data_IF_839286494909
#
_entry.id   IF_839286494909
#
_cell.length_a   1.000
_cell.length_b   1.000
_cell.length_c   1.000
_cell.angle_alpha   90.00
_cell.angle_beta   90.00
_cell.angle_gamma   90.00
#
_symmetry.space_group_name_H-M   'P 1'
#
loop_
_entity.id
_entity.type
_entity.pdbx_description
1 polymer ?
#
# COMPACT_ATOMS: atom_id res chain seq x y z
N UNK A 1 -20.33 -19.59 -7.81
CA UNK A 1 -19.70 -18.83 -9.22
C UNK A 1 -18.24 -18.34 -8.68
N UNK A 2 -17.20 -19.08 -8.83
CA UNK A 2 -16.00 -18.36 -8.67
C UNK A 2 -15.68 -17.45 -9.94
N UNK A 3 -15.95 -16.65 -9.94
CA UNK A 3 -15.11 -15.59 -10.96
C UNK A 3 -13.52 -15.71 -10.91
N UNK A 4 -13.47 -16.12 -12.04
CA UNK A 4 -11.62 -15.87 -12.11
C UNK A 4 -10.98 -14.72 -12.50
N UNK A 5 -10.68 -14.09 -11.64
CA UNK A 5 -10.03 -12.41 -11.82
C UNK A 5 -8.72 -12.71 -12.76
N UNK A 6 -9.12 -12.09 -13.72
CA UNK A 6 -8.34 -12.39 -14.96
C UNK A 6 -7.39 -11.75 -15.65
N UNK A 7 -7.81 -10.58 -15.06
CA UNK A 7 -7.16 -8.97 -15.69
C UNK A 7 -6.45 -8.35 -14.44
N UNK A 8 -5.14 -8.52 -14.05
CA UNK A 8 -3.83 -8.45 -13.05
C UNK A 8 -2.93 -7.75 -12.76
N UNK A 9 -3.39 -5.91 -12.81
CA UNK A 9 -1.85 -5.56 -12.22
C UNK A 9 -2.07 -5.29 -10.40
N UNK A 10 -2.20 -6.73 -10.31
CA UNK A 10 -2.41 -7.02 -8.86
C UNK A 10 -0.80 -6.37 -8.31
N UNK A 11 -1.38 -5.42 -7.63
CA UNK A 11 0.08 -4.86 -6.48
C UNK A 11 -0.66 -4.80 -4.88
N UNK A 12 0.41 -4.83 -4.35
CA UNK A 12 0.73 -4.75 -2.94
C UNK A 12 -0.08 -5.92 -2.12
N UNK A 13 0.80 -6.64 -1.22
CA UNK A 13 0.27 -7.57 -0.73
C UNK A 13 0.46 -7.07 1.00
N UNK A 14 -0.17 -6.89 1.78
CA UNK A 14 0.16 -6.44 2.85
C UNK A 14 -1.05 -6.65 3.97
N UNK A 15 0.40 -6.87 5.33
CA UNK A 15 -0.75 -7.94 6.45
C UNK A 15 -1.35 -6.48 7.51
N UNK A 16 -2.20 -6.96 8.00
CA UNK A 16 -2.56 -6.02 9.11
C UNK A 16 -3.59 -7.03 10.45
N UNK A 17 -3.31 -6.07 11.06
CA UNK A 17 -3.69 -6.52 12.70
C UNK A 17 -5.26 -6.85 12.55
N UNK A 18 -5.75 -7.74 13.14
CA UNK A 18 -7.39 -7.62 13.27
C UNK A 18 -8.37 -7.88 12.38
N UNK A 19 -8.74 -8.73 11.55
CA UNK A 19 -9.88 -8.59 10.77
C UNK A 19 -11.20 -8.96 11.52
N UNK A 20 -11.75 -7.15 11.67
CA UNK A 20 -13.01 -7.36 12.49
C UNK A 20 -13.42 -8.37 13.74
N UNK A 21 -12.70 -7.69 15.02
CA UNK A 21 -13.06 -8.45 15.90
C UNK A 21 -12.89 -9.95 16.01
N UNK A 22 -11.26 -10.16 15.71
CA UNK A 22 -10.93 -11.43 15.87
C UNK A 22 -9.14 -11.36 16.17
N UNK A 23 -8.40 -12.18 16.73
CA UNK A 23 -7.14 -12.19 17.04
C UNK A 23 -6.79 -13.00 15.65
N UNK A 24 -7.11 -12.64 14.27
CA UNK A 24 -6.71 -12.83 13.12
C UNK A 24 -6.04 -12.16 12.18
N UNK A 25 -5.46 -12.25 11.51
CA UNK A 25 -4.65 -10.94 10.78
C UNK A 25 -5.06 -11.29 9.51
N UNK A 26 -5.06 -10.35 8.61
CA UNK A 26 -5.30 -10.06 6.89
C UNK A 26 -4.62 -9.60 6.45
N UNK A 27 -4.33 -9.83 5.54
CA UNK A 27 -4.20 -9.70 3.73
C UNK A 27 -4.97 -8.77 3.01
N UNK A 28 -4.64 -7.80 2.47
CA UNK A 28 -5.22 -6.82 2.25
C UNK A 28 -4.25 -6.89 0.46
N UNK A 29 -5.17 -6.76 -0.88
CA UNK A 29 -4.53 -6.84 -1.93
C UNK A 29 -5.32 -5.92 -2.68
N UNK A 30 -4.96 -4.98 -3.36
CA UNK A 30 -4.92 -3.95 -4.00
C UNK A 30 -5.19 -4.41 -5.49
N UNK A 31 -6.35 -4.21 -6.31
CA UNK A 31 -6.07 -4.32 -7.76
C UNK A 31 -6.64 -2.53 -8.15
N UNK A 32 -5.73 -1.76 -8.09
CA UNK A 32 -5.88 -0.47 -7.88
C UNK A 32 -5.29 0.24 -9.31
N UNK A 33 -4.25 -0.42 -10.07
CA UNK A 33 -3.78 -0.26 -10.85
C UNK A 33 -4.58 0.32 -12.65
N UNK A 34 -4.12 0.96 -13.41
CA UNK A 34 -4.95 1.40 -14.63
C UNK A 34 -4.05 2.15 -15.25
N UNK A 35 -2.84 1.67 -16.01
CA UNK A 35 -2.44 2.49 -16.71
C UNK A 35 -3.10 2.88 -17.99
N UNK A 36 -4.03 2.68 -18.30
CA UNK A 36 -5.10 3.46 -19.40
C UNK A 36 -6.12 4.37 -18.86
N UNK A 37 -6.07 4.96 -17.86
CA UNK A 37 -6.86 5.72 -17.45
C UNK A 37 -8.33 5.88 -17.55
N UNK A 38 -9.28 4.10 -17.43
CA UNK A 38 -10.20 3.69 -18.13
C UNK A 38 -10.76 3.31 -16.74
N UNK A 39 -10.69 2.56 -15.73
CA UNK A 39 -11.34 2.37 -15.04
C UNK A 39 -11.72 3.13 -13.86
N UNK A 40 -13.53 2.78 -13.81
CA UNK A 40 -14.01 3.99 -12.86
C UNK A 40 -14.21 3.40 -11.46
N UNK A 41 -13.70 2.57 -11.60
CA UNK A 41 -13.76 0.89 -10.15
C UNK A 41 -12.04 0.85 -9.92
N UNK A 42 -11.80 1.12 -8.48
CA UNK A 42 -10.81 0.25 -8.16
C UNK A 42 -11.04 -0.88 -7.08
N UNK A 43 -10.50 -2.33 -6.84
CA UNK A 43 -10.53 -3.11 -5.99
C UNK A 43 -9.79 -3.02 -5.00
N UNK A 44 -9.77 -3.93 -3.77
CA UNK A 44 -9.27 -3.76 -2.38
C UNK A 44 -10.07 -4.92 -2.07
N UNK A 45 -8.93 -6.20 -2.04
CA UNK A 45 -9.43 -7.53 -1.28
C UNK A 45 -8.79 -7.34 -0.10
N UNK A 46 -9.98 -7.94 1.02
CA UNK A 46 -9.27 -8.44 2.36
C UNK A 46 -9.38 -10.07 2.46
N UNK A 47 -7.87 -11.08 2.84
CA UNK A 47 -8.13 -12.11 2.95
C UNK A 47 -7.35 -12.67 4.29
N UNK A 48 -7.85 -13.40 4.82
CA UNK A 48 -7.47 -14.33 5.98
C UNK A 48 -6.36 -14.54 6.15
N UNK A 49 -5.33 -13.86 6.83
CA UNK A 49 -3.84 -15.29 6.65
C UNK A 49 -3.54 -15.84 6.40
N UNK A 50 -3.37 -17.14 5.62
CA UNK A 50 -3.39 -18.30 5.61
C UNK A 50 -2.35 -18.61 6.79
N UNK A 51 -2.41 -19.66 7.31
CA UNK A 51 -1.23 -20.46 8.54
C UNK A 51 0.04 -21.66 7.65
N UNK A 52 0.70 -20.60 7.47
CA UNK A 52 2.10 -21.32 6.62
C UNK A 52 2.63 -21.82 7.85
N UNK A 53 2.89 -23.07 7.38
CA UNK A 53 4.18 -23.82 8.29
C UNK A 53 5.56 -24.16 7.40
N UNK A 54 6.43 -24.88 7.10
CA UNK A 54 8.00 -24.97 6.59
C UNK A 54 7.43 -26.57 5.84
N UNK A 55 6.53 -27.09 6.87
CA UNK A 55 5.68 -28.42 5.55
C UNK A 55 4.69 -27.95 4.61
N UNK A 56 4.13 -26.73 4.90
CA UNK A 56 3.15 -26.45 3.56
C UNK A 56 3.76 -26.29 2.19
N UNK A 57 3.64 -27.34 1.34
CA UNK A 57 4.18 -27.14 0.04
C UNK A 57 3.17 -27.25 -1.00
N UNK A 58 1.80 -27.14 -0.77
CA UNK A 58 0.67 -27.15 -1.74
C UNK A 58 0.21 -25.91 -1.80
N UNK A 59 -0.72 -25.32 -2.99
CA UNK A 59 -1.30 -24.01 -3.23
C UNK A 59 -2.47 -24.87 -2.64
N UNK A 60 -2.67 -23.20 -1.72
CA UNK A 60 -4.20 -23.55 -0.85
C UNK A 60 -4.55 -22.47 -1.54
N UNK A 61 -6.14 -22.92 -1.20
CA UNK A 61 -7.22 -21.81 -2.16
C UNK A 61 -8.26 -21.19 -0.84
N UNK A 62 -8.25 -19.91 -0.74
CA UNK A 62 -8.80 -19.09 0.33
C UNK A 62 -10.41 -18.98 -0.49
N UNK A 63 -11.97 -19.90 0.60
CA UNK A 63 -12.96 -18.98 0.33
C UNK A 63 -13.32 -17.99 1.01
N UNK A 64 -12.43 -17.39 2.20
CA UNK A 64 -12.75 -16.49 3.14
C UNK A 64 -12.07 -15.43 2.54
N UNK A 65 -12.75 -14.31 1.79
CA UNK A 65 -12.46 -12.92 1.13
C UNK A 65 -13.50 -12.50 0.86
N UNK A 66 -13.38 -10.63 0.80
CA UNK A 66 -14.30 -9.96 0.78
C UNK A 66 -13.57 -8.70 -0.21
N UNK A 67 -14.15 -8.01 -0.92
CA UNK A 67 -14.02 -7.42 -1.76
C UNK A 67 -14.60 -5.63 -1.33
N UNK A 68 -13.89 -4.68 -1.58
CA UNK A 68 -14.18 -3.47 -1.20
C UNK A 68 -14.23 -2.74 -2.68
N UNK A 69 -15.52 -1.71 -3.06
CA UNK A 69 -15.28 -1.28 -4.43
C UNK A 69 -15.19 0.62 -3.95
N UNK A 70 -13.93 0.62 -4.97
CA UNK A 70 -14.08 1.98 -4.51
C UNK A 70 -14.16 2.70 -6.11
N UNK A 71 -13.84 4.44 -5.36
CA UNK A 71 -14.13 5.14 -6.81
C UNK A 71 -13.36 6.44 -6.33
N UNK A 72 -12.70 7.33 -7.01
CA UNK A 72 -12.08 8.25 -6.63
C UNK A 72 -13.13 9.41 -6.83
N UNK A 73 -13.11 10.33 -6.26
CA UNK A 73 -14.04 11.33 -6.19
C UNK A 73 -13.90 12.00 -7.24
N UNK A 74 -15.37 13.25 -7.45
CA UNK A 74 -15.02 14.26 -8.56
C UNK A 74 -15.58 13.04 -9.94
N UNK A 75 -15.49 11.94 -10.19
CA UNK A 75 -15.17 11.06 -11.79
C UNK A 75 -13.61 10.99 -12.18
N UNK A 76 -12.85 11.22 -11.12
CA UNK A 76 -11.39 11.02 -12.03
C UNK A 76 -10.84 9.91 -11.82
N UNK A 77 -10.24 9.48 -12.17
CA UNK A 77 -9.62 8.34 -12.88
C UNK A 77 -7.73 8.52 -13.00
N UNK A 78 -7.29 7.23 -12.27
CA UNK A 78 -5.87 7.34 -11.66
C UNK A 78 -5.50 5.82 -12.01
N UNK A 79 -4.14 5.64 -12.44
CA UNK A 79 -3.26 4.67 -11.87
C UNK A 79 -2.58 5.04 -10.51
N UNK A 80 -2.55 4.00 -9.95
CA UNK A 80 -2.11 3.93 -8.80
C UNK A 80 -1.38 2.40 -7.95
N UNK A 81 -0.11 2.86 -7.64
CA UNK A 81 0.42 0.84 -7.72
C UNK A 81 0.80 0.87 -5.90
N UNK A 82 0.52 2.50 -5.50
CA UNK A 82 1.13 2.19 -3.67
C UNK A 82 -0.40 2.71 -3.25
N UNK A 83 -0.57 1.74 -2.30
CA UNK A 83 -1.52 1.32 -1.30
C UNK A 83 -0.88 0.86 0.33
N UNK A 84 -1.79 2.10 1.51
CA UNK A 84 -1.66 2.00 2.49
C UNK A 84 -2.63 1.62 3.56
N UNK A 85 -2.83 1.28 4.73
CA UNK A 85 -3.84 1.02 5.33
C UNK A 85 -3.19 1.72 6.69
N UNK A 86 -4.07 2.38 7.53
CA UNK A 86 -3.30 3.27 8.57
C UNK A 86 -3.50 1.98 10.08
N UNK A 87 -2.86 1.80 10.79
CA UNK A 87 -3.08 0.50 11.67
C UNK A 87 -3.72 1.36 12.88
N UNK A 88 -3.71 2.52 13.11
CA UNK A 88 -4.54 3.14 14.21
C UNK A 88 -5.87 3.57 13.75
N UNK A 89 -6.36 4.14 12.44
CA UNK A 89 -7.51 4.50 12.21
C UNK A 89 -8.06 3.70 11.22
N UNK A 90 -7.68 2.57 10.32
CA UNK A 90 -8.04 1.76 9.80
C UNK A 90 -8.38 2.36 8.50
N UNK A 91 -8.15 3.87 8.01
CA UNK A 91 -8.35 4.30 6.58
C UNK A 91 -7.38 3.63 5.53
N UNK A 92 -7.98 3.40 4.24
CA UNK A 92 -7.10 3.06 3.44
C UNK A 92 -6.99 4.65 2.65
N UNK A 93 -5.59 4.28 2.28
CA UNK A 93 -4.94 5.38 2.23
C UNK A 93 -4.31 4.85 0.41
N UNK A 94 -4.18 5.39 -0.95
CA UNK A 94 -4.05 5.07 -2.12
C UNK A 94 -2.95 6.63 -2.60
N UNK A 95 -1.28 6.41 -2.70
CA UNK A 95 -0.82 7.05 -3.26
C UNK A 95 -0.74 7.00 -5.17
N UNK A 96 -1.16 7.83 -5.50
CA UNK A 96 -1.13 7.56 -6.92
C UNK A 96 0.21 7.35 -7.80
N UNK A 97 -0.04 7.06 -9.00
CA UNK A 97 1.07 6.61 -10.14
C UNK A 97 1.39 7.84 -11.44
N UNK A 98 1.87 8.60 -11.65
CA UNK A 98 2.02 9.47 -12.74
C UNK A 98 3.13 10.19 -12.68
N UNK A 99 4.20 9.90 -13.77
CA UNK A 99 5.31 10.24 -14.55
C UNK A 99 5.40 11.75 -14.88
N UNK A 100 3.90 12.08 -15.42
CA UNK A 100 3.64 13.92 -15.92
C UNK A 100 2.86 14.29 -15.63
N UNK A 101 2.25 15.01 -14.86
CA UNK A 101 3.25 15.95 -14.07
C UNK A 101 3.77 15.13 -12.83
N UNK A 102 4.92 15.13 -12.27
CA UNK A 102 5.71 13.92 -11.46
C UNK A 102 5.35 14.19 -9.97
N UNK A 103 4.02 14.11 -9.49
CA UNK A 103 2.91 14.31 -8.61
C UNK A 103 2.19 13.11 -8.54
N UNK A 104 2.50 12.26 -7.07
CA UNK A 104 1.45 11.53 -6.59
C UNK A 104 0.33 12.16 -6.20
N UNK A 105 -0.66 12.02 -6.46
CA UNK A 105 -2.13 12.89 -5.44
C UNK A 105 -2.45 11.49 -4.48
N UNK A 106 -2.82 11.84 -3.25
CA UNK A 106 -3.07 10.68 -1.93
C UNK A 106 -4.40 10.81 -1.73
N UNK A 107 -4.93 10.07 -1.63
CA UNK A 107 -6.55 9.71 -1.44
C UNK A 107 -6.95 9.07 0.00
N UNK A 108 -8.00 9.18 0.46
CA UNK A 108 -8.03 8.32 1.64
C UNK A 108 -9.56 7.92 1.55
N UNK A 109 -10.10 6.93 2.23
CA UNK A 109 -11.31 6.65 2.96
C UNK A 109 -11.49 5.28 3.95
N UNK A 110 -12.19 5.41 4.68
CA UNK A 110 -12.84 4.35 5.50
C UNK A 110 -12.91 2.98 4.66
N UNK A 111 -12.42 1.70 5.49
CA UNK A 111 -12.57 0.62 5.15
C UNK A 111 -13.36 -0.33 5.39
N UNK A 112 -14.38 0.49 6.27
CA UNK A 112 -15.76 0.15 6.95
C UNK A 112 -16.80 0.51 5.72
N UNK A 113 -17.10 -0.09 4.77
CA UNK A 113 -17.96 0.24 3.87
C UNK A 113 -19.18 -0.96 3.81
N UNK A 114 -20.39 -0.78 3.32
CA UNK A 114 -21.50 -1.97 3.40
C UNK A 114 -21.00 -2.51 2.43
N UNK A 115 -21.18 -3.82 2.60
CA UNK A 115 -20.90 -5.04 1.39
C UNK A 115 -21.51 -4.19 -0.23
N UNK A 116 -21.59 -4.89 -1.24
CA UNK A 116 -21.87 -4.07 -2.41
C UNK A 116 -21.77 -2.99 -2.80
N UNK A 117 -21.45 -2.05 -2.11
CA UNK A 117 -21.65 -0.59 -2.29
C UNK A 117 -20.21 0.00 -3.13
N UNK A 118 -20.18 0.43 -3.16
CA UNK A 118 -19.05 1.63 -4.05
C UNK A 118 -18.66 3.08 -2.72
N UNK A 119 -17.39 2.77 -2.62
CA UNK A 119 -16.87 3.56 -1.89
C UNK A 119 -16.09 4.79 -2.28
N UNK A 120 -16.26 6.25 -1.79
CA UNK A 120 -15.75 6.89 -2.46
C UNK A 120 -14.38 7.46 -1.57
N UNK A 121 -13.10 7.75 -2.82
CA UNK A 121 -11.88 8.05 -2.39
C UNK A 121 -11.66 9.64 -2.20
N UNK A 122 -11.56 10.26 -1.36
CA UNK A 122 -12.05 11.42 -1.00
C UNK A 122 -10.29 11.90 -1.14
N UNK A 123 -9.80 12.84 -2.33
CA UNK A 123 -8.97 13.87 -2.15
C UNK A 123 -8.71 14.36 -1.34
N UNK A 124 -7.50 14.40 -0.86
CA UNK A 124 -6.68 14.66 0.61
C UNK A 124 -6.48 15.96 0.44
N UNK A 125 -5.67 16.76 -0.66
CA UNK A 125 -5.24 17.91 -1.39
C UNK A 125 -3.93 17.82 -1.52
N UNK A 126 -3.25 16.54 -1.19
CA UNK A 126 -1.58 15.97 -0.81
C UNK A 126 -1.90 16.38 -2.46
N UNK A 127 -0.48 16.53 -2.16
CA UNK A 127 0.45 16.18 -3.97
C UNK A 127 2.10 16.44 -3.54
N UNK A 128 2.51 14.87 -3.66
CA UNK A 128 4.16 14.64 -3.24
C UNK A 128 4.70 14.78 -4.64
N UNK A 129 6.22 15.03 -4.37
CA UNK A 129 6.75 15.25 -5.79
C UNK A 129 7.65 13.59 -5.91
N UNK A 130 6.54 12.78 -6.30
CA UNK A 130 6.93 11.49 -6.45
C UNK A 130 6.58 10.87 -7.99
N UNK A 131 7.35 10.94 -8.97
CA UNK A 131 7.62 10.76 -10.08
C UNK A 131 7.52 9.11 -10.03
N UNK A 132 6.40 8.22 -10.49
CA UNK A 132 6.55 6.50 -10.68
C UNK A 132 6.17 5.94 -9.29
N UNK A 133 5.85 6.45 -8.22
CA UNK A 133 5.30 5.67 -6.88
C UNK A 133 4.67 4.17 -7.20
N UNK A 134 5.68 3.37 -6.93
CA UNK A 134 5.47 2.12 -7.71
C UNK A 134 5.05 0.94 -6.40
N UNK A 135 5.02 1.60 -4.85
CA UNK A 135 4.75 0.65 -4.17
C UNK A 135 5.25 1.57 -2.26
N UNK A 136 4.17 1.38 -1.61
CA UNK A 136 4.26 1.93 0.14
C UNK A 136 4.13 0.66 0.95
N UNK A 137 4.90 1.01 2.13
CA UNK A 137 4.89 0.39 3.29
C UNK A 137 4.40 1.25 4.29
N UNK A 138 3.55 0.76 5.40
CA UNK A 138 3.91 1.23 6.89
C UNK A 138 4.41 0.21 8.00
N UNK A 139 5.05 0.63 8.81
CA UNK A 139 5.45 0.05 10.08
C UNK A 139 4.24 -0.64 10.68
N UNK A 140 4.09 -1.84 11.41
CA UNK A 140 3.09 -2.18 12.04
C UNK A 140 2.19 -1.46 13.36
N UNK A 141 3.42 -0.52 14.03
CA UNK A 141 3.21 0.45 14.88
C UNK A 141 2.79 1.53 14.21
N UNK A 142 2.78 1.70 12.92
CA UNK A 142 2.11 3.35 12.32
C UNK A 142 3.15 3.99 12.10
N UNK A 143 4.63 3.87 12.62
CA UNK A 143 5.59 5.25 13.04
C UNK A 143 6.55 5.22 11.95
N UNK A 144 6.57 4.25 11.06
CA UNK A 144 7.31 4.79 9.74
C UNK A 144 6.47 4.41 8.43
N UNK A 145 6.45 5.56 7.20
CA UNK A 145 5.71 5.34 6.12
C UNK A 145 6.83 5.15 4.84
N UNK A 146 6.70 4.35 4.26
CA UNK A 146 8.33 4.29 3.11
C UNK A 146 6.96 4.33 1.94
N UNK A 147 7.93 5.02 0.69
CA UNK A 147 7.35 4.91 -0.74
C UNK A 147 8.09 4.80 -1.62
N UNK A 148 7.90 3.69 -2.30
CA UNK A 148 8.94 3.40 -3.37
C UNK A 148 9.02 4.03 -4.70
N UNK A 149 9.58 4.36 -5.37
CA UNK A 149 10.14 4.54 -6.88
C UNK A 149 10.87 3.44 -7.90
N UNK A 150 10.43 4.17 -8.35
CA UNK A 150 11.50 3.42 -9.74
C UNK A 150 13.00 3.07 -9.28
N UNK A 151 13.83 4.43 -9.07
CA UNK A 151 15.14 4.97 -8.35
C UNK A 151 15.50 5.49 -7.28
N UNK A 152 14.40 5.31 -6.28
CA UNK A 152 14.30 5.82 -5.58
C UNK A 152 12.96 5.44 -4.25
N UNK A 153 13.44 6.06 -3.25
CA UNK A 153 12.27 6.06 -2.16
C UNK A 153 12.41 6.82 -1.23
N UNK A 154 10.82 7.36 -0.99
CA UNK A 154 11.11 8.27 0.43
C UNK A 154 10.25 7.88 1.64
N UNK A 155 10.62 8.07 2.90
CA UNK A 155 10.38 7.86 4.12
C UNK A 155 10.02 9.26 5.03
N UNK A 156 8.80 8.25 5.67
CA UNK A 156 8.42 9.83 6.69
C UNK A 156 8.09 9.11 8.03
N UNK A 157 9.20 9.31 9.24
CA UNK A 157 8.74 9.06 10.44
C UNK A 157 8.02 9.72 10.74
N UNK A 158 6.89 8.96 11.79
CA UNK A 158 5.70 9.63 12.84
C UNK A 158 6.96 10.40 13.94
N UNK A 159 6.52 11.83 13.90
CA UNK A 159 7.39 12.74 14.83
C UNK A 159 7.03 12.85 15.97
N UNK A 160 7.18 13.27 17.05
CA UNK A 160 6.86 12.97 18.80
C UNK A 160 5.85 14.43 18.52
N UNK A 161 5.55 14.96 17.61
CA UNK A 161 4.67 16.09 17.89
C UNK A 161 2.84 15.43 17.08
N UNK A 162 2.91 14.43 16.69
CA UNK A 162 2.26 13.65 16.11
C UNK A 162 0.88 12.85 17.44
N UNK A 163 0.04 12.87 17.94
CA UNK A 163 -0.47 12.27 18.89
C UNK A 163 -0.50 10.85 18.07
N UNK A 164 -0.79 9.42 18.49
CA UNK A 164 -0.81 7.95 18.48
C UNK A 164 -2.35 7.86 17.60
N UNK A 165 -2.98 9.14 17.28
CA UNK A 165 -4.39 9.16 16.83
C UNK A 165 -4.26 10.12 15.22
N UNK A 166 -3.33 10.35 15.20
CA UNK A 166 -2.88 11.46 13.77
C UNK A 166 -3.16 10.50 12.56
N UNK A 167 -3.84 10.74 11.73
CA UNK A 167 -4.03 10.03 10.75
C UNK A 167 -2.70 9.73 9.71
N UNK A 168 -2.00 8.75 9.07
CA UNK A 168 -0.87 8.77 8.29
C UNK A 168 -1.10 9.76 7.65
N UNK A 169 -2.42 10.78 6.75
CA UNK A 169 -2.09 11.06 5.84
C UNK A 169 -1.62 12.88 6.51
N UNK A 170 -1.83 12.69 7.80
CA UNK A 170 -0.95 13.87 8.81
C UNK A 170 0.40 13.83 8.89
N UNK A 171 1.15 12.68 8.33
CA UNK A 171 2.50 12.25 8.40
C UNK A 171 3.18 12.49 7.33
N UNK A 172 2.20 12.22 5.81
CA UNK A 172 2.40 12.74 4.48
C UNK A 172 2.44 14.04 4.32
N UNK A 173 2.15 15.00 4.80
CA UNK A 173 2.18 16.38 4.91
C UNK A 173 3.38 16.96 4.97
N UNK A 174 4.45 16.09 5.65
CA UNK A 174 5.44 16.09 6.64
C UNK A 174 6.51 16.28 5.37
N UNK A 175 7.58 16.64 5.65
CA UNK A 175 8.77 16.68 4.80
C UNK A 175 9.85 15.73 4.53
N UNK A 176 9.42 14.78 3.82
CA UNK A 176 10.10 13.29 3.74
C UNK A 176 11.95 13.25 3.56
N UNK A 177 12.36 12.57 4.27
CA UNK A 177 13.26 12.12 3.92
C UNK A 177 13.80 11.24 3.37
N UNK A 178 14.84 11.57 2.16
CA UNK A 178 15.07 10.24 0.86
C UNK A 178 16.49 9.26 1.75
N UNK A 179 15.88 8.58 1.03
CA UNK A 179 16.16 6.72 1.75
C UNK A 179 17.00 6.38 0.38
N UNK A 180 18.17 5.35 1.10
CA UNK A 180 19.15 5.05 -0.22
C UNK A 180 17.96 3.45 -0.87
N UNK A 181 18.15 3.09 -1.94
CA UNK A 181 17.94 2.57 -2.56
C UNK A 181 19.09 1.29 -3.57
N UNK A 182 19.52 -0.03 -3.32
CA UNK A 182 20.14 -0.12 -4.68
C UNK A 182 20.13 0.01 -6.26
N UNK A 183 20.87 0.48 -6.83
CA UNK A 183 21.10 -0.05 -8.43
C UNK A 183 20.00 -1.48 -8.76
N UNK A 184 18.61 -0.91 -8.71
CA UNK A 184 18.04 -1.77 -9.33
C UNK A 184 17.10 -1.30 -10.80
N UNK A 185 17.06 -1.97 -11.65
CA UNK A 185 16.64 -1.97 -13.49
C UNK A 185 15.47 -0.95 -12.90
N UNK A 186 14.44 -1.65 -12.76
CA UNK A 186 13.04 -0.99 -11.77
C UNK A 186 12.50 -1.87 -10.50
N UNK A 187 12.61 -0.79 -9.71
CA UNK A 187 12.03 -1.04 -7.99
C UNK A 187 10.63 -1.04 -8.09
N UNK A 188 10.15 -1.85 -7.85
CA UNK A 188 8.37 -2.52 -7.79
C UNK A 188 8.24 -2.83 -6.45
N UNK A 189 8.69 -2.95 -5.18
CA UNK A 189 8.35 -3.61 -3.81
C UNK A 189 9.50 -2.90 -3.17
N UNK A 190 8.56 -2.59 -1.93
CA UNK A 190 9.01 -2.04 -0.65
C UNK A 190 8.53 -2.62 0.55
N UNK A 191 8.91 -3.21 1.43
CA UNK A 191 8.66 -3.44 2.60
C UNK A 191 8.95 -2.93 4.13
N UNK A 192 8.57 -2.54 5.00
CA UNK A 192 9.35 -2.71 6.28
C UNK A 192 9.32 -3.85 7.35
N UNK A 193 10.25 -3.81 8.34
CA UNK A 193 9.81 -5.11 9.41
C UNK A 193 8.78 -4.24 10.15
N UNK A 194 8.51 -5.37 11.26
CA UNK A 194 7.32 -4.83 12.12
C UNK A 194 7.63 -3.58 12.99
N UNK A 195 9.09 -3.50 13.29
CA UNK A 195 9.53 -2.26 14.28
C UNK A 195 9.63 -1.07 13.34
N UNK A 196 9.60 -0.65 11.67
CA UNK A 196 9.90 -0.15 11.14
C UNK A 196 11.22 0.43 10.98
N UNK A 197 12.15 -0.56 11.29
CA UNK A 197 14.11 -0.23 11.88
C UNK A 197 15.00 -0.79 10.98
N UNK A 198 14.12 -1.38 9.41
CA UNK A 198 14.79 -2.66 8.65
C UNK A 198 13.60 -1.79 7.59
N UNK A 199 14.17 -1.71 5.89
CA UNK A 199 13.25 -1.78 4.96
C UNK A 199 14.14 -2.79 4.16
N UNK A 200 13.14 -2.98 3.16
CA UNK A 200 13.97 -4.67 2.08
C UNK A 200 12.98 -4.03 1.03
N UNK A 201 13.48 -3.97 -0.22
CA UNK A 201 13.30 -3.95 -1.76
C UNK A 201 13.62 -4.86 -2.81
N UNK A 202 12.93 -4.72 -3.65
CA UNK A 202 12.70 -6.06 -5.13
C UNK A 202 12.93 -5.00 -5.88
N UNK A 203 13.41 -5.65 -6.97
CA UNK A 203 13.17 -5.13 -8.35
C UNK A 203 12.14 -5.93 -9.14
N UNK A 204 11.53 -5.88 -10.52
CA UNK A 204 10.96 -5.85 -11.29
C UNK A 204 11.88 -7.55 -12.20
N UNK A 205 11.20 -8.73 -12.71
CA UNK A 205 12.08 -9.32 -13.13
C UNK A 205 12.81 -10.80 -12.32
N UNK A 206 12.83 -11.62 -13.22
CA UNK A 206 13.82 -12.71 -12.51
C UNK A 206 15.42 -12.57 -12.30
N UNK A 207 15.22 -13.58 -10.86
CA UNK A 207 16.24 -13.59 -10.22
C UNK A 207 17.15 -12.34 -9.48
N UNK A 208 15.73 -10.81 -9.60
CA UNK A 208 16.60 -10.02 -8.92
C UNK A 208 16.89 -10.37 -6.77
N UNK A 209 17.73 -9.65 -6.76
CA UNK A 209 18.21 -9.86 -5.10
C UNK A 209 16.56 -8.80 -4.15
N UNK A 210 16.76 -9.63 -3.15
CA UNK A 210 16.32 -8.74 -2.20
C UNK A 210 17.54 -7.96 -1.38
N UNK A 211 17.55 -6.51 -1.47
CA UNK A 211 17.93 -5.43 -0.56
C UNK A 211 16.94 -5.25 1.01
N UNK A 212 18.25 -5.41 1.33
CA UNK A 212 17.79 -5.29 3.30
C UNK A 212 18.32 -3.74 3.20
N UNK A 213 18.09 -2.74 4.14
CA UNK A 213 18.41 -1.30 4.58
C UNK A 213 18.03 -0.95 6.14
N UNK A 214 18.66 -0.41 7.05
CA UNK A 214 18.86 -0.20 8.21
C UNK A 214 18.89 1.02 8.21
N UNK A 215 17.63 1.40 8.75
CA UNK A 215 16.83 2.98 9.23
C UNK A 215 17.63 3.14 10.52
N UNK A 216 18.40 4.07 10.49
CA UNK A 216 19.41 4.94 11.46
C UNK A 216 18.97 5.51 12.41
N UNK A 217 18.35 5.08 13.40
CA UNK A 217 17.93 6.62 14.31
C UNK A 217 19.05 7.55 15.03
N UNK A 218 18.69 9.17 14.08
CA UNK A 218 19.33 9.83 14.65
C UNK A 218 19.17 10.51 15.89
#
# INVERSE_FOLDING_TARGET
>A
MASRITNTDFRILRKFFNCRDSDVFCIFIGDIGDNSHKRDVINVFRVLEPHIDSKTTKKEETNSWQVFNFRYGGKKVFNAESMLIDPDTRELVIVTKSPIPPYAYVFKTALDIEPNTVGILEDTGIKLMLPDATDAAISTDGQVIIVRLYFGAFLWPRRPRHSSKSSIVDILREEECIVSVGIQEQGESVALNDLGTSYFTHSEHVNQSIWQYDILSH
#
